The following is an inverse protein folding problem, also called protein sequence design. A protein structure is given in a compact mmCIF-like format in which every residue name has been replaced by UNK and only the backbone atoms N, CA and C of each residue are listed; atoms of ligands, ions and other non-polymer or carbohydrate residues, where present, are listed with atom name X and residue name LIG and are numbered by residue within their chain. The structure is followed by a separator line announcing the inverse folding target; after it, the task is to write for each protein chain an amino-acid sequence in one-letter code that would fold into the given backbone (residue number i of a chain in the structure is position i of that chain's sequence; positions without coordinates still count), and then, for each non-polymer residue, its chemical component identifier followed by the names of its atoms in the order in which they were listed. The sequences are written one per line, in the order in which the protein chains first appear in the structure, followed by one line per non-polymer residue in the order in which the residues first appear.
data_IF_951049924551
#
_entry.id   IF_951049924551
#
_cell.length_a   1.000
_cell.length_b   1.000
_cell.length_c   1.000
_cell.angle_alpha   90.00
_cell.angle_beta   90.00
_cell.angle_gamma   90.00
#
_symmetry.space_group_name_H-M   'P 1'
#
loop_
_entity.id
_entity.type
_entity.pdbx_description
1 polymer ?
#
# COMPACT_ATOMS: atom_id res chain seq x y z
N UNK A 1 5.39 -11.02 4.03
CA UNK A 1 6.26 -10.24 3.61
C UNK A 1 6.04 -8.91 4.04
N UNK A 2 5.07 -8.52 3.36
CA UNK A 2 4.36 -7.02 3.88
C UNK A 2 4.33 -6.50 5.46
N UNK A 3 3.65 -7.26 6.31
CA UNK A 3 3.66 -7.24 7.57
C UNK A 3 5.14 -7.16 8.77
N UNK A 4 5.42 -8.20 8.23
CA UNK A 4 7.20 -8.36 8.70
C UNK A 4 8.19 -7.03 8.58
N UNK A 5 8.20 -6.85 6.95
CA UNK A 5 9.28 -5.63 6.77
C UNK A 5 8.57 -4.57 7.11
N UNK A 6 7.17 -3.89 6.76
CA UNK A 6 6.40 -3.10 7.41
C UNK A 6 6.90 -2.73 9.24
N UNK A 7 6.86 -3.64 9.77
CA UNK A 7 6.82 -3.52 11.50
C UNK A 7 8.15 -3.32 11.27
N UNK A 8 9.12 -3.87 10.70
CA UNK A 8 10.52 -3.42 10.94
C UNK A 8 11.20 -2.46 10.73
N UNK A 9 10.52 -1.76 9.15
CA UNK A 9 11.32 -0.09 9.08
C UNK A 9 10.30 0.66 9.56
N UNK A 10 9.18 0.10 10.43
CA UNK A 10 8.17 1.47 11.18
C UNK A 10 8.98 1.66 12.55
N UNK A 11 9.49 0.22 13.04
CA UNK A 11 10.16 0.62 14.09
C UNK A 11 11.38 0.96 14.48
N UNK A 12 12.36 0.72 13.12
CA UNK A 12 13.53 1.27 12.83
C UNK A 12 13.57 2.79 12.91
N UNK A 13 12.48 3.72 12.03
CA UNK A 13 12.00 4.97 11.87
C UNK A 13 11.33 5.41 13.15
N UNK A 14 11.06 5.12 13.56
CA UNK A 14 10.02 5.21 14.90
C UNK A 14 11.16 5.52 16.11
N UNK A 15 11.72 3.92 15.82
CA UNK A 15 13.00 4.49 17.47
C UNK A 15 14.11 5.51 16.87
N UNK A 16 13.71 6.05 15.32
CA UNK A 16 15.20 6.77 15.37
C UNK A 16 16.65 6.61 14.70
N UNK A 17 16.26 5.38 14.65
CA UNK A 17 17.38 4.87 14.14
C UNK A 17 17.71 4.63 12.61
N UNK A 18 16.72 4.86 12.06
CA UNK A 18 16.49 5.27 10.26
C UNK A 18 15.92 6.53 10.26
N UNK A 19 16.72 7.64 9.61
CA UNK A 19 16.31 8.99 8.89
C UNK A 19 15.94 8.57 7.76
N UNK A 20 14.85 9.13 7.14
CA UNK A 20 14.38 9.02 5.79
C UNK A 20 13.63 10.38 5.70
N UNK A 21 13.95 10.99 3.90
CA UNK A 21 13.27 12.12 3.33
C UNK A 21 11.75 11.39 3.08
N UNK A 22 11.04 12.36 3.81
CA UNK A 22 9.43 12.42 3.67
C UNK A 22 9.16 12.37 2.12
N UNK A 23 9.26 13.19 1.75
CA UNK A 23 8.86 13.25 0.37
C UNK A 23 9.64 12.34 -0.60
N UNK A 24 10.73 11.65 -0.23
CA UNK A 24 11.23 10.36 -1.20
C UNK A 24 10.55 9.17 -0.87
N UNK A 25 10.13 8.97 0.43
CA UNK A 25 9.40 7.68 0.70
C UNK A 25 7.94 7.50 0.26
N UNK A 26 7.06 8.93 0.52
CA UNK A 26 5.75 8.85 -0.23
C UNK A 26 5.72 9.15 -1.92
N UNK A 27 6.80 10.00 -2.52
CA UNK A 27 7.21 9.13 -3.55
C UNK A 27 7.81 7.37 -4.29
N UNK A 28 8.26 6.68 -3.43
CA UNK A 28 8.49 6.09 -3.66
C UNK A 28 7.02 4.82 -3.40
N UNK A 29 6.21 5.27 -2.31
CA UNK A 29 4.81 4.78 -2.28
C UNK A 29 4.25 5.17 -3.25
N UNK A 30 3.85 5.88 -3.87
CA UNK A 30 3.06 6.08 -5.01
C UNK A 30 3.38 5.32 -6.09
N UNK A 31 4.74 5.36 -6.22
CA UNK A 31 5.04 4.46 -7.24
C UNK A 31 5.05 2.97 -7.35
N UNK A 32 5.05 2.29 -5.79
CA UNK A 32 4.70 1.01 -5.82
C UNK A 32 3.27 0.97 -5.78
N UNK A 33 2.21 1.55 -6.02
CA UNK A 33 0.85 1.74 -6.15
C UNK A 33 0.99 1.71 -7.58
N UNK A 34 1.69 2.88 -8.89
CA UNK A 34 1.48 2.47 -9.66
C UNK A 34 1.58 1.21 -10.57
N UNK A 35 2.74 0.60 -10.02
CA UNK A 35 3.35 -0.90 -10.39
C UNK A 35 2.26 -1.59 -10.10
N UNK A 36 1.79 -1.25 -8.91
CA UNK A 36 0.24 -2.75 -8.84
C UNK A 36 -0.54 -2.07 -9.56
N UNK A 37 -1.22 -0.98 -10.00
CA UNK A 37 -2.02 -0.54 -10.73
C UNK A 37 -1.79 -1.13 -12.14
N UNK A 38 -0.87 -1.14 -12.34
CA UNK A 38 0.29 -2.35 -14.01
C UNK A 38 -0.24 -3.17 -14.33
N UNK A 39 0.19 -4.02 -13.12
CA UNK A 39 0.29 -5.57 -12.93
C UNK A 39 -1.43 -5.97 -12.76
N UNK A 40 -2.57 -5.49 -12.35
CA UNK A 40 -3.76 -5.35 -12.32
C UNK A 40 -3.93 -5.03 -13.24
N UNK A 41 -4.18 -4.05 -14.36
CA UNK A 41 -4.07 -3.77 -15.82
C UNK A 41 -4.26 -4.74 -16.89
N UNK A 42 -2.45 -5.26 -16.79
CA UNK A 42 -2.06 -6.49 -17.72
C UNK A 42 -2.89 -7.61 -17.47
N UNK A 43 -2.53 -8.06 -16.12
CA UNK A 43 -3.07 -9.30 -15.37
C UNK A 43 -2.31 -10.05 -16.37
N UNK A 44 -1.13 -10.13 -16.54
CA UNK A 44 0.04 -10.92 -16.65
C UNK A 44 0.36 -11.57 -15.68
N UNK A 45 0.16 -12.93 -15.51
CA UNK A 45 0.72 -13.99 -14.54
C UNK A 45 2.33 -14.14 -14.67
N UNK A 46 3.03 -13.77 -15.81
CA UNK A 46 4.41 -13.94 -15.68
C UNK A 46 5.23 -12.72 -15.04
N UNK A 47 4.63 -11.80 -14.30
CA UNK A 47 5.35 -10.72 -14.19
C UNK A 47 6.39 -11.18 -13.12
N UNK A 48 7.09 -10.52 -12.18
CA UNK A 48 7.51 -10.76 -10.84
C UNK A 48 6.87 -10.73 -10.13
N UNK A 49 5.50 -9.96 -9.37
CA UNK A 49 4.88 -9.58 -8.81
C UNK A 49 3.67 -11.07 -8.59
N UNK A 50 3.32 -11.83 -9.74
CA UNK A 50 3.02 -13.22 -9.82
C UNK A 50 3.88 -13.97 -9.33
N UNK A 51 4.61 -14.18 -9.70
CA UNK A 51 5.78 -14.96 -9.74
C UNK A 51 6.72 -15.36 -8.00
N UNK A 52 6.93 -13.93 -7.32
CA UNK A 52 7.37 -14.04 -6.39
C UNK A 52 6.61 -13.01 -5.41
N UNK A 53 5.44 -12.90 -4.90
CA UNK A 53 4.80 -12.45 -4.16
C UNK A 53 5.18 -11.97 -3.33
N UNK A 54 5.86 -12.82 -2.13
CA UNK A 54 6.83 -12.37 -1.09
C UNK A 54 7.85 -11.47 -1.17
N UNK A 55 8.35 -11.58 -2.11
CA UNK A 55 9.51 -10.31 -2.16
C UNK A 55 8.86 -9.42 -2.35
N UNK A 56 7.72 -9.16 -3.31
CA UNK A 56 7.18 -7.64 -3.83
C UNK A 56 6.22 -7.16 -2.36
N UNK A 57 5.51 -8.11 -1.94
CA UNK A 57 4.90 -7.81 -0.83
C UNK A 57 6.05 -6.47 0.30
N UNK A 58 7.18 -7.58 0.58
CA UNK A 58 8.26 -7.24 1.59
C UNK A 58 8.62 -5.88 0.83
N UNK A 59 9.37 -5.77 -0.19
CA UNK A 59 9.38 -4.42 -0.82
C UNK A 59 9.27 -3.19 -0.37
N UNK A 60 7.44 -3.64 -0.76
CA UNK A 60 6.57 -2.34 -0.49
C UNK A 60 6.12 -2.28 1.03
N UNK A 61 6.53 -2.98 1.89
CA UNK A 61 6.42 -3.34 3.25
C UNK A 61 7.45 -2.29 3.89
N UNK A 62 8.83 -2.32 3.31
CA UNK A 62 9.71 -1.58 3.63
C UNK A 62 9.47 0.01 3.99
N UNK A 63 8.85 0.07 2.58
CA UNK A 63 8.87 2.24 1.94
C UNK A 63 7.25 2.40 3.03
N UNK A 64 6.51 1.57 3.02
CA UNK A 64 5.17 1.68 3.76
C UNK A 64 5.19 2.33 5.37
N UNK A 65 6.43 1.52 6.14
CA UNK A 65 7.02 1.38 7.05
C UNK A 65 7.64 2.67 7.54
N UNK A 66 8.36 2.75 6.63
CA UNK A 66 9.08 4.78 6.52
C UNK A 66 8.16 6.11 6.29
N UNK A 67 6.90 5.82 5.81
CA UNK A 67 5.72 6.23 5.62
C UNK A 67 4.97 6.67 6.55
N UNK A 68 4.42 5.19 7.36
CA UNK A 68 3.83 5.38 8.32
C UNK A 68 4.42 6.04 9.23
N UNK A 69 5.93 6.16 9.87
CA UNK A 69 6.59 6.67 10.76
C UNK A 69 7.00 7.86 11.30
N UNK A 70 7.02 8.40 9.57
CA UNK A 70 7.33 9.51 9.17
C UNK A 70 6.12 10.47 10.03
N UNK A 71 4.85 10.22 9.56
CA UNK A 71 3.63 10.98 9.97
C UNK A 71 2.69 10.22 11.38
N UNK A 72 3.64 9.51 12.30
CA UNK A 72 3.44 9.38 14.00
C UNK A 72 4.08 10.46 14.22
N UNK A 73 5.35 10.57 13.69
CA UNK A 73 6.76 11.32 14.38
C UNK A 73 5.68 12.81 14.66
N UNK A 74 4.65 13.34 13.23
CA UNK A 74 4.00 14.63 13.38
C UNK A 74 2.82 14.29 14.72
N UNK A 75 1.85 13.29 14.79
CA UNK A 75 1.30 13.09 15.75
C UNK A 75 1.78 13.30 17.04
N UNK A 76 3.45 13.25 17.40
CA UNK A 76 3.83 13.03 18.89
C UNK A 76 3.45 12.32 20.16
N UNK A 77 4.09 11.37 19.40
CA UNK A 77 4.01 9.65 20.53
C UNK A 77 4.42 9.93 21.63
N UNK A 78 3.89 9.43 22.89
CA UNK A 78 5.02 9.70 24.44
C UNK A 78 6.04 8.26 24.12
N UNK A 79 7.42 8.75 24.59
CA UNK A 79 7.99 7.91 24.38
C UNK A 79 8.59 6.67 25.39
N UNK A 80 7.62 7.04 26.19
CA UNK A 80 7.97 5.63 27.52
C UNK A 80 7.23 4.71 27.34
N UNK A 81 6.07 4.83 26.29
CA UNK A 81 4.90 3.61 25.52
C UNK A 81 5.47 3.21 24.40
N UNK A 82 6.50 3.28 23.48
CA UNK A 82 6.88 3.79 21.98
C UNK A 82 6.51 2.22 21.76
N UNK A 83 6.68 1.01 22.63
CA UNK A 83 6.83 -0.67 22.14
C UNK A 83 5.13 -0.86 21.92
N UNK A 84 4.61 -0.61 22.84
CA UNK A 84 3.23 -1.00 22.98
C UNK A 84 2.47 -0.34 21.90
N UNK A 85 2.66 1.14 22.15
CA UNK A 85 2.02 1.82 20.70
C UNK A 85 2.06 1.64 19.25
N UNK A 86 3.39 0.74 19.35
CA UNK A 86 3.67 0.48 17.78
C UNK A 86 3.30 -0.93 17.83
N UNK A 87 3.41 -1.71 18.73
CA UNK A 87 2.97 -3.30 18.74
C UNK A 87 0.82 -3.06 18.00
N UNK A 88 0.27 -2.21 18.83
CA UNK A 88 -0.99 -2.16 18.89
C UNK A 88 -1.37 -1.05 17.85
N UNK A 89 -0.88 -0.56 16.85
CA UNK A 89 -0.81 0.39 15.83
C UNK A 89 -0.84 -0.64 14.32
N UNK A 90 0.00 -1.62 14.90
CA UNK A 90 0.65 -2.98 13.57
C UNK A 90 -1.04 -3.75 13.83
N UNK A 91 -1.31 -4.19 14.98
CA UNK A 91 -2.31 -4.86 14.96
C UNK A 91 -3.90 -4.59 14.37
N UNK A 92 -3.62 -3.19 14.59
CA UNK A 92 -4.93 -2.20 13.89
C UNK A 92 -4.56 -2.00 12.54
N UNK A 93 -3.87 -1.87 11.58
CA UNK A 93 -3.25 -2.04 10.50
C UNK A 93 -4.05 -3.61 9.84
N UNK A 94 -3.17 -4.39 10.37
CA UNK A 94 -3.72 -5.95 10.01
C UNK A 94 -4.97 -5.99 10.35
N UNK A 95 -6.06 -5.86 11.43
CA UNK A 95 -7.22 -6.31 11.59
C UNK A 95 -7.64 -5.09 10.67
N UNK A 96 -7.51 -4.08 10.61
CA UNK A 96 -8.27 -3.02 8.94
C UNK A 96 -8.07 -3.97 7.90
N UNK A 97 -6.88 -4.08 7.74
CA UNK A 97 -6.97 -4.83 6.56
C UNK A 97 -7.27 -6.18 6.28
N UNK A 98 -7.84 -7.33 7.19
CA UNK A 98 -8.71 -8.33 6.79
C UNK A 98 -10.33 -7.31 6.69
N UNK A 99 -10.07 -7.35 7.72
CA UNK A 99 -11.90 -6.41 7.80
C UNK A 99 -12.12 -6.02 6.15
N UNK A 100 -11.33 -5.10 5.75
CA UNK A 100 -11.38 -4.48 4.47
C UNK A 100 -11.62 -6.22 3.36
N UNK A 101 -10.32 -6.29 3.47
CA UNK A 101 -10.90 -7.66 2.15
C UNK A 101 -12.02 -8.60 3.04
N UNK A 102 -12.04 -9.03 3.74
CA UNK A 102 -13.83 -9.13 4.00
C UNK A 102 -14.99 -9.00 3.61
N UNK A 103 -14.92 -7.88 3.95
CA UNK A 103 -16.23 -6.76 3.31
C UNK A 103 -16.13 -6.56 1.83
N UNK A 104 -14.81 -6.61 1.60
CA UNK A 104 -15.06 -6.40 -0.52
C UNK A 104 -14.89 -8.14 -0.92
N UNK A 105 -14.55 -8.73 -0.42
CA UNK A 105 -15.08 -10.18 -0.33
C UNK A 105 -16.94 -10.66 -0.14
N UNK A 106 -17.87 -10.25 0.49
CA UNK A 106 -18.57 -10.40 1.18
C UNK A 106 -19.76 -9.56 -0.44
N UNK A 107 -19.59 -8.29 -0.49
CA UNK A 107 -19.62 -7.45 -1.25
C UNK A 107 -19.89 -8.36 -2.85
N UNK A 108 -18.72 -8.58 -2.96
CA UNK A 108 -18.34 -8.88 -4.39
C UNK A 108 -19.56 -10.51 -4.39
N UNK A 109 -19.32 -11.24 -3.58
CA UNK A 109 -20.16 -12.63 -3.70
C UNK A 109 -21.43 -12.39 -3.41
N UNK A 110 -22.29 -10.70 -2.92
CA UNK A 110 -23.78 -10.42 -3.00
C UNK A 110 -23.91 -10.28 -4.14
N UNK A 111 -23.01 -9.03 -4.91
CA UNK A 111 -23.22 -8.55 -6.30
C UNK A 111 -23.18 -9.96 -7.20
N UNK A 112 -22.41 -10.90 -7.22
CA UNK A 112 -22.04 -11.95 -8.50
C UNK A 112 -23.68 -12.49 -8.29
N UNK A 113 -24.12 -12.96 -6.99
CA UNK A 113 -25.62 -13.55 -7.43
C UNK A 113 -26.72 -12.70 -7.01
N UNK A 114 -26.51 -11.42 -7.34
CA UNK A 114 -28.13 -10.93 -7.55
C UNK A 114 -27.96 -10.14 -9.02
N UNK A 115 -26.83 -9.82 -9.20
CA UNK A 115 -26.72 -9.47 -10.71
C UNK A 115 -25.83 -10.49 -11.77
N UNK A 116 -26.39 -11.40 -12.67
CA UNK A 116 -25.65 -12.18 -13.35
C UNK A 116 -24.74 -11.51 -14.64
N UNK A 117 -25.24 -10.36 -14.84
CA UNK A 117 -24.62 -9.19 -15.88
C UNK A 117 -23.04 -8.73 -15.15
N UNK A 118 -23.33 -8.60 -14.28
CA UNK A 118 -21.64 -8.12 -13.56
C UNK A 118 -20.95 -9.45 -13.35
N UNK A 119 -21.04 -10.46 -12.89
CA UNK A 119 -20.65 -11.70 -13.19
C UNK A 119 -19.59 -11.74 -14.78
N UNK A 120 -20.64 -11.39 -15.53
CA UNK A 120 -19.77 -11.74 -17.05
C UNK A 120 -19.22 -10.76 -17.29
N UNK A 121 -19.60 -8.71 -16.75
CA UNK A 121 -18.54 -8.10 -16.90
C UNK A 121 -17.08 -8.27 -16.58
N UNK A 122 -17.44 -9.13 -15.15
CA UNK A 122 -15.87 -9.26 -14.52
C UNK A 122 -14.94 -10.25 -14.78
N UNK A 123 -15.38 -11.37 -16.01
CA UNK A 123 -15.21 -12.16 -16.59
C UNK A 123 -14.42 -11.69 -17.75
N UNK A 124 -14.86 -10.56 -18.42
CA UNK A 124 -14.18 -9.47 -19.37
C UNK A 124 -13.24 -8.45 -19.01
N UNK A 125 -13.09 -8.70 -17.80
CA UNK A 125 -11.41 -8.38 -17.07
C UNK A 125 -11.75 -6.40 -16.67
N UNK A 126 -12.83 -6.10 -17.88
CA UNK A 126 -12.82 -4.23 -17.56
C UNK A 126 -12.93 -4.05 -16.42
N UNK A 127 -13.81 -4.01 -15.36
CA UNK A 127 -13.41 -3.33 -13.81
C UNK A 127 -11.66 -3.79 -13.56
N UNK A 128 -10.96 -4.93 -13.69
CA UNK A 128 -9.89 -4.84 -13.58
C UNK A 128 -8.97 -3.94 -13.93
N UNK A 129 -9.25 -4.04 -15.04
CA UNK A 129 -8.59 -2.24 -16.30
C UNK A 129 -8.74 -1.29 -16.05
N UNK A 130 -10.03 -1.05 -15.90
CA UNK A 130 -10.32 0.31 -15.56
C UNK A 130 -10.20 1.04 -14.06
N UNK A 131 -10.52 -0.05 -12.84
CA UNK A 131 -9.45 0.29 -11.40
C UNK A 131 -8.00 0.15 -11.79
N UNK A 132 -7.33 -0.35 -12.35
CA UNK A 132 -5.69 -0.47 -12.67
C UNK A 132 -5.58 0.48 -13.25
N UNK A 133 -6.23 1.56 -14.23
CA UNK A 133 -5.89 3.12 -14.70
C UNK A 133 -6.63 3.90 -13.97
N UNK A 134 -7.13 3.69 -13.29
CA UNK A 134 -7.96 4.71 -12.03
C UNK A 134 -7.00 4.73 -11.11
N UNK A 135 -6.35 3.56 -10.66
CA UNK A 135 -5.41 3.70 -9.43
C UNK A 135 -4.18 4.46 -10.08
N UNK A 136 -3.58 4.03 -11.45
CA UNK A 136 -2.24 4.11 -11.84
C UNK A 136 -2.35 5.79 -12.09
N UNK A 137 -3.26 6.29 -12.53
CA UNK A 137 -3.38 7.47 -12.91
C UNK A 137 -3.19 8.58 -11.21
N UNK A 138 -4.09 8.47 -10.48
CA UNK A 138 -4.51 8.96 -9.37
C UNK A 138 -2.73 8.61 -8.79
N UNK A 139 -2.08 7.39 -8.18
CA UNK A 139 -1.13 7.50 -7.80
C UNK A 139 0.03 7.72 -9.03
N UNK A 140 -0.06 8.38 -9.80
CA UNK A 140 1.28 8.60 -10.84
C UNK A 140 1.29 9.89 -10.96
N UNK A 141 0.34 10.89 -10.59
CA UNK A 141 0.08 12.61 -10.37
C UNK A 141 0.80 12.34 -8.75
N UNK A 142 0.19 11.75 -8.07
CA UNK A 142 1.05 11.84 -6.16
C UNK A 142 2.66 11.46 -6.46
N UNK A 143 3.20 10.55 -7.33
CA UNK A 143 4.53 10.24 -7.71
C UNK A 143 5.31 11.44 -7.86
N UNK A 144 4.41 11.90 -9.28
CA UNK A 144 5.14 13.59 -9.83
C UNK A 144 5.08 14.14 -8.63
N UNK A 145 4.47 14.60 -8.27
CA UNK A 145 4.10 15.74 -6.99
C UNK A 145 4.95 15.35 -6.16
N UNK A 146 5.48 14.09 -5.40
CA UNK A 146 6.20 14.00 -4.46
C UNK A 146 7.59 14.24 -4.80
N UNK A 147 7.89 13.84 -6.48
CA UNK A 147 9.17 13.50 -6.91
C UNK A 147 9.57 14.99 -7.19
N UNK A 148 8.81 16.38 -7.48
CA UNK A 148 8.97 17.55 -7.81
C UNK A 148 9.48 18.37 -6.53
N UNK A 149 8.77 17.84 -5.31
CA UNK A 149 8.93 18.60 -4.43
C UNK A 149 10.59 18.25 -3.75
N UNK A 150 11.35 17.12 -4.15
CA UNK A 150 12.97 16.39 -3.86
C UNK A 150 13.85 17.19 -4.62
N UNK A 151 13.32 18.13 -5.83
CA UNK A 151 14.02 18.87 -6.40
C UNK A 151 14.09 20.53 -6.13
N UNK A 152 12.51 21.17 -6.01
CA UNK A 152 12.34 22.15 -5.30
C UNK A 152 13.37 22.74 -4.19
N UNK A 153 14.42 23.86 -3.83
CA UNK A 153 14.61 23.71 -2.71
C UNK A 153 13.82 24.50 -1.64
N UNK A 154 13.94 23.71 -0.23
CA UNK A 154 12.82 24.09 0.68
C UNK A 154 13.18 25.82 0.65
#
# INVERSE_FOLDING_TARGET
GFTIAHSVTLALVALGLLRVSVPAVEAVIALSIVFLATEIARGDKTTLAWRRPVLVASAFGLAHGAGFAAALGEVGLPKTETLGALLFFNLGVEAGQVAIIAAVFAMLFAVRRAVPIIAALLRLGLFRRAGGYALGVVSGYWFIERAAALIEPA
#
